data_IF_140704464089
#
_entry.id   IF_140704464089
#
_cell.length_a   1.000
_cell.length_b   1.000
_cell.length_c   1.000
_cell.angle_alpha   90.00
_cell.angle_beta   90.00
_cell.angle_gamma   90.00
#
_symmetry.space_group_name_H-M   'P 1'
#
loop_
_entity.id
_entity.type
_entity.pdbx_description
1 polymer ?
#
# COMPACT_ATOMS: atom_id res chain seq x y z
N UNK A 1 11.69 -24.91 28.05
CA UNK A 1 10.21 -26.37 27.31
C UNK A 1 9.87 -25.54 26.38
N UNK A 2 10.38 -26.48 25.46
CA UNK A 2 9.58 -26.44 23.61
C UNK A 2 7.77 -26.99 23.74
N UNK A 3 7.61 -26.26 23.74
CA UNK A 3 5.71 -26.60 23.43
C UNK A 3 5.05 -26.37 21.94
N UNK A 4 6.18 -26.29 20.86
CA UNK A 4 5.37 -26.72 19.78
C UNK A 4 6.64 -27.49 18.73
N UNK A 5 6.08 -28.78 19.24
CA UNK A 5 7.23 -29.79 18.36
C UNK A 5 6.71 -29.28 16.73
N UNK A 6 8.22 -29.29 16.49
CA UNK A 6 8.25 -29.20 14.62
C UNK A 6 7.43 -30.48 13.91
N UNK A 7 6.68 -30.42 13.58
CA UNK A 7 5.85 -30.65 12.78
C UNK A 7 6.17 -31.36 11.23
N UNK A 8 7.48 -31.69 10.50
CA UNK A 8 8.21 -31.69 9.83
C UNK A 8 7.27 -32.37 8.43
N UNK A 9 6.41 -31.34 8.25
CA UNK A 9 5.14 -31.28 6.83
C UNK A 9 4.45 -30.24 6.46
N UNK A 10 4.52 -29.40 7.57
CA UNK A 10 3.46 -28.39 7.34
C UNK A 10 4.60 -26.70 7.01
N UNK A 11 5.75 -26.75 6.04
CA UNK A 11 5.47 -25.55 5.50
C UNK A 11 4.63 -25.00 4.61
N UNK A 12 3.51 -25.32 5.43
CA UNK A 12 2.26 -25.31 4.92
C UNK A 12 1.60 -24.26 4.34
N UNK A 13 0.83 -23.52 3.54
CA UNK A 13 0.38 -22.88 3.40
C UNK A 13 0.19 -21.64 4.08
N UNK A 14 -0.42 -21.73 5.29
CA UNK A 14 -0.01 -20.75 6.31
C UNK A 14 1.27 -20.10 6.72
N UNK A 15 2.36 -20.42 6.50
CA UNK A 15 3.74 -20.00 6.59
C UNK A 15 4.26 -19.31 5.34
N UNK A 16 4.03 -19.97 4.24
CA UNK A 16 3.91 -19.00 3.13
C UNK A 16 2.76 -17.69 3.17
N UNK A 17 1.69 -17.63 3.74
CA UNK A 17 0.70 -17.12 3.37
C UNK A 17 1.40 -16.02 4.74
N UNK A 18 1.86 -16.34 5.90
CA UNK A 18 2.11 -15.58 6.64
C UNK A 18 3.66 -14.79 6.44
N UNK A 19 4.38 -15.06 5.92
CA UNK A 19 5.98 -14.79 5.19
C UNK A 19 5.31 -13.76 4.05
N UNK A 20 4.29 -14.04 3.06
CA UNK A 20 3.78 -12.96 1.97
C UNK A 20 2.95 -11.99 2.97
N UNK A 21 2.49 -11.94 3.77
CA UNK A 21 1.70 -10.63 5.10
C UNK A 21 3.30 -10.03 5.21
N UNK A 22 4.37 -10.73 6.14
CA UNK A 22 5.09 -10.05 6.33
C UNK A 22 5.66 -8.25 5.41
N UNK A 23 5.67 -9.98 3.66
CA UNK A 23 6.20 -8.74 3.29
C UNK A 23 5.75 -7.42 2.89
N UNK A 24 4.33 -6.77 3.44
CA UNK A 24 4.11 -5.96 3.06
C UNK A 24 4.48 -4.71 4.36
N UNK A 25 4.59 -5.18 5.42
CA UNK A 25 5.16 -4.34 6.09
C UNK A 25 5.88 -3.31 6.05
N UNK A 26 7.06 -3.61 5.33
CA UNK A 26 7.99 -2.65 4.94
C UNK A 26 7.52 -1.46 4.05
N UNK A 27 6.92 -1.46 3.01
CA UNK A 27 6.01 -0.72 2.18
C UNK A 27 4.67 0.29 3.22
N UNK A 28 4.52 0.03 3.81
CA UNK A 28 3.27 0.01 5.21
C UNK A 28 3.88 0.73 6.24
N UNK A 29 5.06 0.71 6.56
CA UNK A 29 5.92 1.15 7.45
C UNK A 29 6.12 2.61 7.00
N UNK A 30 6.37 3.30 5.71
CA UNK A 30 6.17 4.39 5.64
C UNK A 30 5.36 5.25 5.50
N UNK A 31 3.81 4.87 5.28
CA UNK A 31 2.47 5.33 5.35
C UNK A 31 2.39 6.35 6.36
N UNK A 32 2.88 5.72 7.37
CA UNK A 32 2.50 6.70 8.69
C UNK A 32 3.07 8.26 8.19
N UNK A 33 4.48 8.30 8.37
CA UNK A 33 5.24 9.06 8.19
C UNK A 33 4.77 10.35 6.69
N UNK A 34 4.35 9.52 5.65
CA UNK A 34 3.95 9.94 4.38
C UNK A 34 2.66 10.51 4.97
N UNK A 35 1.70 10.29 5.59
CA UNK A 35 0.39 10.73 6.42
C UNK A 35 0.63 11.62 7.03
N UNK A 36 1.47 11.38 7.90
CA UNK A 36 1.71 13.00 8.75
C UNK A 36 2.17 14.05 8.17
N UNK A 37 3.06 13.85 6.94
CA UNK A 37 3.84 14.95 6.05
C UNK A 37 2.20 15.53 5.68
N UNK A 38 1.20 14.71 4.86
CA UNK A 38 0.15 14.90 3.84
C UNK A 38 -0.68 15.58 5.20
N UNK A 39 -1.06 15.17 6.13
CA UNK A 39 -2.21 15.40 6.84
C UNK A 39 -1.71 16.81 7.51
N UNK A 40 -1.00 16.98 8.23
CA UNK A 40 -0.35 18.38 8.42
C UNK A 40 -0.44 19.43 7.59
N UNK A 41 0.76 18.98 6.26
CA UNK A 41 0.89 19.94 5.41
C UNK A 41 -0.50 20.45 4.48
N UNK A 42 -1.59 19.33 4.42
CA UNK A 42 -2.89 19.39 3.74
C UNK A 42 -3.67 20.56 4.76
N UNK A 43 -3.93 20.08 6.27
CA UNK A 43 -4.53 20.87 7.04
C UNK A 43 -3.97 22.31 7.00
N UNK A 44 -3.01 22.35 7.35
CA UNK A 44 -2.54 23.67 7.86
C UNK A 44 -2.22 24.48 6.58
N UNK A 45 -1.89 24.01 5.33
CA UNK A 45 -1.53 25.00 3.93
C UNK A 45 -3.58 24.79 3.53
N UNK A 46 -4.45 24.31 3.70
CA UNK A 46 -5.97 24.94 2.94
C UNK A 46 -6.23 26.36 3.51
N UNK A 47 -6.61 26.55 2.01
CA UNK A 47 -7.23 28.30 2.50
C UNK A 47 -8.13 28.34 3.13
N UNK A 48 -8.99 27.54 3.70
CA UNK A 48 -10.55 27.56 4.56
C UNK A 48 -9.76 27.31 6.08
N UNK A 49 -8.71 27.11 6.42
CA UNK A 49 -7.70 26.90 7.62
C UNK A 49 -7.11 28.05 7.99
N UNK A 50 -6.36 28.78 6.78
CA UNK A 50 -6.20 29.87 7.00
C UNK A 50 -6.80 31.37 7.26
N UNK A 51 -8.07 30.73 6.21
CA UNK A 51 -9.16 31.98 7.06
C UNK A 51 -9.46 31.93 8.59
N UNK A 52 -9.66 30.55 8.58
CA UNK A 52 -10.29 30.46 9.92
C UNK A 52 -9.38 30.85 10.87
N UNK A 53 -7.58 30.63 10.92
CA UNK A 53 -6.65 30.96 11.39
C UNK A 53 -5.89 32.00 10.97
N UNK A 54 -5.56 32.91 11.01
CA UNK A 54 -5.16 34.31 10.41
C UNK A 54 -3.42 34.04 10.43
N UNK A 55 -3.09 33.79 11.67
CA UNK A 55 -1.49 33.18 12.60
C UNK A 55 -1.04 32.25 11.64
N UNK A 56 -2.04 31.98 10.89
CA UNK A 56 -1.21 30.77 9.47
C UNK A 56 -0.61 31.32 8.18
N UNK A 57 -1.28 32.52 8.13
CA UNK A 57 -1.12 33.84 7.03
C UNK A 57 0.50 33.73 7.00
N UNK A 58 1.50 33.54 7.04
CA UNK A 58 2.61 33.57 6.71
C UNK A 58 3.18 33.24 5.91
N UNK A 59 4.22 33.81 4.39
CA UNK A 59 4.61 33.08 3.89
C UNK A 59 5.63 31.95 3.25
N UNK A 60 6.60 32.36 4.79
CA UNK A 60 7.43 30.83 4.80
C UNK A 60 6.88 30.23 5.13
N UNK A 61 5.88 29.98 6.10
CA UNK A 61 5.06 28.76 6.94
C UNK A 61 4.02 28.07 6.08
N UNK A 62 3.67 29.11 5.30
CA UNK A 62 2.86 28.00 4.11
C UNK A 62 3.45 27.31 3.09
N UNK A 63 4.60 27.90 2.79
CA UNK A 63 5.53 27.38 1.90
C UNK A 63 5.78 26.14 2.66
N UNK A 64 6.31 25.80 3.74
CA UNK A 64 6.54 25.18 4.65
C UNK A 64 6.08 23.17 4.29
N UNK A 65 4.48 23.85 4.65
CA UNK A 65 3.39 23.07 5.01
C UNK A 65 2.86 22.99 3.09
N UNK A 66 2.80 23.65 1.98
CA UNK A 66 2.71 23.01 0.99
C UNK A 66 3.73 21.82 0.64
N UNK A 67 5.23 21.98 0.86
CA UNK A 67 6.22 21.23 1.08
C UNK A 67 5.93 19.85 1.46
N UNK A 68 5.74 20.15 2.55
CA UNK A 68 5.01 18.75 3.49
C UNK A 68 3.97 18.23 2.80
N UNK A 69 2.86 18.85 2.44
CA UNK A 69 1.45 17.76 1.83
C UNK A 69 2.31 17.37 0.26
N UNK A 70 3.03 17.93 -0.16
CA UNK A 70 3.63 17.12 -1.52
C UNK A 70 4.33 15.96 -1.31
N UNK A 71 5.44 16.38 -0.19
CA UNK A 71 6.22 15.32 0.11
C UNK A 71 5.41 14.07 0.82
N UNK A 72 4.57 14.38 1.23
CA UNK A 72 3.40 13.33 1.54
C UNK A 72 2.61 12.34 0.69
N UNK A 73 2.13 13.37 0.11
CA UNK A 73 1.51 13.05 -1.41
C UNK A 73 1.72 11.97 -2.36
N UNK A 74 3.43 12.51 -2.58
CA UNK A 74 3.90 11.56 -3.88
C UNK A 74 4.26 10.14 -3.16
N UNK A 75 4.11 10.05 -2.11
CA UNK A 75 4.19 8.28 -1.46
C UNK A 75 2.92 7.43 -1.59
N UNK A 76 1.48 8.41 -1.37
CA UNK A 76 0.31 7.83 -1.68
C UNK A 76 0.04 7.56 -3.27
N UNK A 77 0.80 8.44 -3.76
CA UNK A 77 0.10 8.68 -5.89
C UNK A 77 1.44 7.23 -5.90
N UNK A 78 2.67 7.02 -5.38
CA UNK A 78 3.56 5.61 -6.18
C UNK A 78 3.08 4.85 -5.38
N UNK A 79 2.12 3.87 -4.73
CA UNK A 79 1.86 3.03 -3.74
C UNK A 79 2.42 1.79 -4.64
N UNK A 80 2.24 1.75 -5.83
CA UNK A 80 2.15 0.39 -6.77
C UNK A 80 3.42 -0.09 -7.25
N UNK A 81 4.03 1.01 -6.93
CA UNK A 81 5.97 0.82 -7.15
C UNK A 81 6.38 0.59 -5.50
N UNK A 82 5.97 0.96 -4.34
CA UNK A 82 6.65 0.80 -3.16
C UNK A 82 6.44 -0.80 -2.87
N UNK A 83 4.94 -1.24 -2.96
CA UNK A 83 4.49 -2.70 -3.07
C UNK A 83 4.88 -3.64 -3.87
N UNK A 84 5.73 -3.45 -4.75
CA UNK A 84 6.31 -3.97 -6.17
C UNK A 84 7.34 -4.18 -5.34
N UNK A 85 8.18 -3.34 -5.18
CA UNK A 85 9.92 -3.52 -4.17
C UNK A 85 9.37 -4.06 -3.15
N UNK A 86 8.61 -3.68 -2.16
CA UNK A 86 8.25 -4.33 -0.63
C UNK A 86 8.27 -5.72 -0.48
N UNK A 87 7.61 -6.07 -1.96
CA UNK A 87 7.05 -7.97 -1.97
C UNK A 87 8.35 -8.26 -2.77
N UNK A 88 8.82 -8.21 -3.62
CA UNK A 88 10.07 -8.48 -4.11
C UNK A 88 11.30 -8.62 -3.09
N UNK A 89 11.55 -7.87 -2.20
CA UNK A 89 12.45 -7.74 -1.69
C UNK A 89 12.24 -7.95 0.01
N UNK A 90 11.38 -8.21 0.08
CA UNK A 90 10.80 -8.97 1.66
C UNK A 90 10.64 -10.46 1.44
N UNK A 91 10.59 -10.91 0.30
CA UNK A 91 10.25 -12.31 -0.28
C UNK A 91 11.72 -12.82 -0.34
N UNK A 92 12.82 -11.75 -0.86
CA UNK A 92 14.09 -12.35 -1.45
C UNK A 92 14.77 -12.64 -0.15
N UNK A 93 15.30 -13.87 -0.59
CA UNK A 93 16.52 -14.82 0.72
C UNK A 93 17.65 -14.13 0.44
N UNK A 94 18.30 -13.52 -1.00
CA UNK A 94 19.42 -13.44 -0.75
C UNK A 94 19.24 -12.34 -2.10
N UNK A 95 20.23 -11.62 -2.21
CA UNK A 95 20.83 -10.20 -3.19
C UNK A 95 19.60 -9.39 -3.36
N UNK A 96 18.79 -8.95 -2.35
CA UNK A 96 17.41 -7.85 -1.89
C UNK A 96 17.52 -6.69 -3.25
N UNK A 97 18.76 -6.61 -3.04
CA UNK A 97 19.00 -5.09 -4.04
C UNK A 97 18.26 -5.14 -5.23
N UNK A 98 18.58 -6.57 -6.22
CA UNK A 98 18.78 -7.15 -7.57
C UNK A 98 17.56 -7.41 -7.48
N UNK A 99 16.53 -7.77 -6.44
CA UNK A 99 15.16 -8.41 -6.60
C UNK A 99 14.49 -7.10 -6.27
N UNK A 100 14.56 -5.62 -5.71
CA UNK A 100 14.45 -4.44 -5.54
C UNK A 100 14.53 -3.83 -6.92
N UNK A 101 15.66 -3.80 -7.60
CA UNK A 101 15.62 -3.01 -8.92
C UNK A 101 15.04 -3.75 -10.00
N UNK A 102 15.06 -5.01 -10.10
CA UNK A 102 14.19 -6.04 -11.01
C UNK A 102 12.73 -5.52 -10.94
N UNK A 103 12.22 -5.47 -9.54
CA UNK A 103 10.66 -4.95 -9.47
C UNK A 103 9.99 -3.69 -10.23
N UNK A 104 10.82 -2.51 -9.90
CA UNK A 104 11.07 -1.22 -10.37
C UNK A 104 10.79 -1.55 -11.80
N UNK A 105 11.72 -2.01 -12.52
CA UNK A 105 11.89 -1.58 -14.04
C UNK A 105 10.77 -2.85 -14.59
N UNK A 106 10.65 -3.95 -13.94
CA UNK A 106 9.16 -5.03 -14.12
C UNK A 106 8.17 -4.18 -13.73
N UNK A 107 7.77 -3.36 -13.37
CA UNK A 107 6.49 -2.22 -13.40
C UNK A 107 6.79 -1.23 -13.98
N UNK A 108 8.04 -0.83 -14.72
CA UNK A 108 8.00 0.06 -15.55
C UNK A 108 7.51 -0.66 -17.12
N UNK A 109 7.90 -1.52 -17.26
CA UNK A 109 7.68 -2.40 -18.46
C UNK A 109 6.56 -2.55 -18.83
N UNK A 110 6.26 -3.41 -17.78
CA UNK A 110 4.05 -3.77 -17.60
C UNK A 110 3.63 -2.71 -18.06
N UNK A 111 3.71 -1.37 -17.51
CA UNK A 111 3.47 -0.10 -17.61
C UNK A 111 3.08 0.11 -18.94
N UNK A 112 4.30 0.32 -19.48
CA UNK A 112 4.62 0.63 -20.62
C UNK A 112 3.67 -0.17 -21.58
N UNK A 113 3.83 -1.63 -21.83
CA UNK A 113 3.54 -2.49 -22.84
C UNK A 113 1.81 -2.33 -22.73
N UNK A 114 1.26 -2.17 -21.53
CA UNK A 114 -0.17 -1.59 -21.32
C UNK A 114 -0.32 -0.15 -22.37
N UNK A 115 0.50 0.84 -21.40
CA UNK A 115 0.31 2.30 -22.46
C UNK A 115 0.55 1.45 -24.03
N UNK A 116 1.65 1.19 -24.55
CA UNK A 116 1.50 0.71 -26.13
C UNK A 116 0.08 0.01 -26.82
N UNK A 117 -0.08 -0.96 -25.75
CA UNK A 117 -1.69 -1.74 -26.42
C UNK A 117 -2.92 -0.53 -26.41
N UNK A 118 -2.76 0.73 -25.57
CA UNK A 118 -3.90 1.37 -25.02
C UNK A 118 -4.02 2.47 -26.67
N UNK A 119 -2.16 2.58 -26.86
CA UNK A 119 -2.22 3.33 -27.83
C UNK A 119 -2.75 2.59 -29.35
N UNK A 120 -2.17 1.17 -29.80
CA UNK A 120 -2.43 0.24 -30.79
C UNK A 120 -4.13 0.17 -31.25
N UNK A 121 -4.54 -0.26 -29.69
CA UNK A 121 -6.18 -0.45 -29.70
C UNK A 121 -6.79 0.69 -30.18
N UNK A 122 -6.26 2.01 -29.76
CA UNK A 122 -6.80 3.42 -30.02
C UNK A 122 -7.81 3.49 -28.89
N UNK A 123 -7.72 3.27 -27.52
CA UNK A 123 -8.30 3.21 -26.52
C UNK A 123 -8.07 3.94 -25.20
N UNK A 124 -6.72 4.57 -25.99
CA UNK A 124 -5.58 5.66 -24.85
C UNK A 124 -6.80 7.11 -24.95
N UNK A 125 -7.49 7.36 -23.25
CA UNK A 125 -7.99 7.69 -23.28
C UNK A 125 -6.99 9.58 -22.93
N UNK A 126 -7.62 10.42 -23.90
CA UNK A 126 -7.35 11.64 -24.00
C UNK A 126 -7.36 12.78 -22.72
N UNK A 127 -9.21 12.64 -22.60
CA UNK A 127 -9.36 13.37 -21.37
C UNK A 127 -10.34 12.06 -20.42
N UNK A 128 -9.92 12.66 -18.73
CA UNK A 128 -10.78 12.13 -18.21
C UNK A 128 -10.66 10.48 -17.77
N UNK A 129 -9.26 10.36 -17.54
CA UNK A 129 -8.68 8.55 -17.64
C UNK A 129 -9.09 7.98 -16.60
N UNK A 130 -9.82 8.81 -15.60
CA UNK A 130 -10.28 7.71 -14.50
C UNK A 130 -11.84 7.24 -15.01
N UNK A 131 -12.43 8.19 -15.42
CA UNK A 131 -13.66 7.52 -15.85
C UNK A 131 -14.01 6.07 -16.97
N UNK A 132 -12.65 5.73 -17.58
CA UNK A 132 -12.36 4.70 -18.81
C UNK A 132 -11.28 3.73 -17.42
N UNK A 133 -11.11 3.96 -16.19
CA UNK A 133 -10.27 3.28 -15.64
C UNK A 133 -8.95 3.12 -15.89
N UNK A 134 -8.02 4.68 -16.22
CA UNK A 134 -6.73 4.32 -16.74
C UNK A 134 -6.28 5.92 -15.81
N UNK A 135 -5.23 5.72 -15.28
CA UNK A 135 -4.51 6.29 -14.38
C UNK A 135 -2.80 7.27 -14.80
N UNK A 136 -2.70 7.60 -14.42
CA UNK A 136 -0.67 8.23 -14.77
C UNK A 136 0.15 7.13 -13.51
N UNK A 137 1.09 6.41 -13.72
CA UNK A 137 1.72 5.62 -13.02
C UNK A 137 3.55 6.17 -13.22
N UNK A 138 3.82 6.78 -12.52
CA UNK A 138 5.55 7.46 -13.06
C UNK A 138 5.81 7.94 -14.17
N UNK A 139 4.43 8.78 -14.50
CA UNK A 139 4.56 9.42 -15.39
C UNK A 139 4.47 8.55 -16.90
N UNK A 140 3.65 7.54 -16.70
CA UNK A 140 3.34 6.63 -18.22
C UNK A 140 1.77 6.88 -17.36
N UNK A 141 1.03 6.88 -18.61
CA UNK A 141 -0.45 6.42 -18.94
C UNK A 141 -0.39 5.24 -19.18
N UNK A 142 -1.64 4.39 -18.06
CA UNK A 142 -1.65 3.00 -18.03
C UNK A 142 -3.09 2.87 -17.50
N UNK A 143 -3.69 1.25 -17.54
CA UNK A 143 -4.49 1.15 -17.05
C UNK A 143 -4.54 1.66 -15.18
N UNK A 144 -5.46 2.10 -14.65
CA UNK A 144 -5.41 2.22 -12.84
C UNK A 144 -5.29 0.58 -12.30
N UNK A 145 -4.08 0.35 -11.80
CA UNK A 145 -3.76 -1.81 -11.69
C UNK A 145 -3.23 -0.75 -10.02
N UNK A 146 -3.07 0.25 -9.84
CA UNK A 146 -3.35 0.64 -8.37
C UNK A 146 -1.71 -0.44 -7.68
N UNK A 147 -2.34 -0.19 -6.47
CA UNK A 147 -1.24 -1.94 -5.69
C UNK A 147 -1.78 -2.66 -6.38
N UNK A 148 -2.47 -3.90 -6.44
CA UNK A 148 -2.82 -4.87 -7.42
C UNK A 148 -1.77 -4.76 -8.01
N UNK A 149 -1.52 -4.28 -8.92
CA UNK A 149 -0.58 -4.03 -10.00
C UNK A 149 1.25 -4.21 -9.49
N UNK A 150 0.85 -3.64 -8.60
CA UNK A 150 2.67 -3.76 -7.51
C UNK A 150 2.81 -4.65 -7.03
N UNK A 151 1.61 -5.75 -6.81
CA UNK A 151 1.51 -6.66 -5.72
C UNK A 151 2.26 -8.25 -6.68
N UNK A 152 1.03 -8.05 -7.69
CA UNK A 152 1.66 -8.98 -9.24
C UNK A 152 3.01 -8.85 -9.20
N UNK A 153 3.27 -7.31 -9.87
CA UNK A 153 4.90 -7.40 -10.13
C UNK A 153 5.93 -7.91 -9.43
N UNK A 154 5.86 -7.59 -7.59
CA UNK A 154 6.81 -7.76 -6.67
C UNK A 154 6.66 -9.60 -6.71
N UNK A 155 5.69 -10.15 -6.66
CA UNK A 155 5.08 -11.73 -6.48
C UNK A 155 5.99 -12.21 -8.06
N UNK A 156 5.46 -11.60 -9.01
CA UNK A 156 6.72 -12.46 -10.21
C UNK A 156 7.86 -12.14 -10.14
N UNK A 157 8.39 -10.86 -9.88
CA UNK A 157 10.06 -10.78 -9.85
C UNK A 157 10.67 -11.60 -8.90
N UNK A 158 9.54 -11.60 -7.45
CA UNK A 158 10.48 -12.51 -6.37
C UNK A 158 10.28 -14.00 -7.09
N UNK A 159 9.61 -14.71 -7.27
CA UNK A 159 9.80 -16.53 -8.35
C UNK A 159 10.55 -16.24 -9.42
N UNK A 160 10.73 -15.15 -10.05
CA UNK A 160 11.70 -15.02 -11.34
C UNK A 160 12.92 -14.95 -10.48
N UNK A 161 13.31 -14.27 -9.31
CA UNK A 161 14.70 -13.57 -8.89
C UNK A 161 15.11 -15.06 -7.95
N UNK A 162 13.86 -15.97 -7.04
CA UNK A 162 13.99 -17.77 -6.82
C UNK A 162 14.44 -18.12 -7.35
N UNK A 163 14.41 -18.24 -8.60
CA UNK A 163 14.63 -19.33 -9.67
C UNK A 163 15.91 -19.05 -10.22
N UNK A 164 16.18 -17.62 -10.73
CA UNK A 164 17.13 -17.04 -11.97
C UNK A 164 18.83 -16.77 -11.46
N UNK A 165 18.52 -16.03 -9.91
CA UNK A 165 19.32 -15.99 -9.20
C UNK A 165 20.88 -16.51 -9.06
N UNK A 166 20.72 -18.12 -9.67
CA UNK A 166 22.24 -18.50 -9.27
C UNK A 166 22.33 -19.06 -10.66
N UNK A 167 21.59 -18.58 -11.78
CA UNK A 167 21.81 -19.25 -13.05
C UNK A 167 23.32 -19.55 -14.08
N UNK A 168 23.50 -20.27 -14.00
CA UNK A 168 25.28 -20.15 -14.89
C UNK A 168 24.91 -20.46 -16.38
N UNK A 169 24.72 -19.49 -16.99
CA UNK A 169 24.93 -18.98 -18.48
C UNK A 169 26.44 -19.42 -19.50
N UNK A 170 25.96 -20.20 -20.54
CA UNK A 170 27.00 -20.33 -21.48
C UNK A 170 28.37 -18.99 -21.48
N UNK A 171 29.35 -19.81 -21.51
CA UNK A 171 30.98 -18.98 -21.41
C UNK A 171 31.00 -17.45 -22.28
N UNK A 172 30.22 -17.07 -23.21
CA UNK A 172 29.59 -16.68 -23.82
C UNK A 172 28.61 -14.85 -23.66
N UNK A 173 27.81 -16.07 -22.41
CA UNK A 173 27.05 -14.87 -22.00
C UNK A 173 27.44 -14.78 -20.34
N UNK A 174 28.27 -15.19 -20.06
CA UNK A 174 28.60 -15.43 -18.81
C UNK A 174 28.82 -13.86 -17.63
N UNK A 175 28.74 -12.82 -18.51
CA UNK A 175 28.27 -11.46 -17.88
C UNK A 175 27.42 -11.00 -17.50
N UNK A 176 26.65 -12.10 -18.19
CA UNK A 176 24.75 -11.73 -17.66
C UNK A 176 24.37 -12.97 -16.39
N UNK A 177 25.10 -13.92 -16.46
CA UNK A 177 24.75 -15.01 -15.17
C UNK A 177 24.52 -13.95 -13.77
N UNK A 178 23.67 -15.48 -13.45
CA UNK A 178 23.68 -14.70 -11.58
C UNK A 178 22.69 -13.70 -11.60
N UNK A 179 22.57 -12.86 -10.24
CA UNK A 179 21.73 -12.20 -10.11
C UNK A 179 21.68 -10.72 -11.56
N UNK A 180 22.50 -11.00 -12.57
CA UNK A 180 22.23 -9.96 -13.57
C UNK A 180 21.46 -10.36 -14.12
N UNK A 181 21.27 -11.35 -14.22
CA UNK A 181 20.00 -12.11 -15.39
C UNK A 181 18.67 -11.62 -14.97
N UNK A 182 18.42 -11.73 -13.68
CA UNK A 182 16.93 -11.40 -13.08
C UNK A 182 16.32 -10.55 -13.39
N UNK A 183 17.02 -8.70 -13.22
CA UNK A 183 16.20 -7.72 -14.16
C UNK A 183 15.97 -8.18 -15.73
N UNK A 184 17.28 -8.62 -16.41
CA UNK A 184 16.44 -9.14 -17.91
C UNK A 184 15.56 -10.00 -17.99
N UNK A 185 15.37 -11.28 -17.24
CA UNK A 185 14.27 -11.99 -17.47
C UNK A 185 13.07 -11.42 -16.86
N UNK A 186 13.25 -10.91 -16.22
CA UNK A 186 12.08 -10.02 -15.33
C UNK A 186 11.24 -8.97 -16.33
N UNK A 187 12.18 -8.39 -16.82
CA UNK A 187 11.53 -7.02 -18.01
C UNK A 187 10.56 -7.85 -19.48
N UNK A 188 11.45 -9.12 -20.08
CA UNK A 188 11.00 -9.83 -20.85
C UNK A 188 9.71 -10.15 -19.93
N UNK A 189 9.32 -10.97 -19.24
CA UNK A 189 8.40 -11.37 -18.65
C UNK A 189 7.25 -10.70 -17.88
N UNK A 190 7.82 -9.49 -17.62
CA UNK A 190 6.69 -8.03 -17.56
C UNK A 190 6.29 -7.78 -19.24
N UNK A 191 6.43 -7.54 -20.03
CA UNK A 191 5.65 -7.63 -21.85
C UNK A 191 4.39 -8.31 -21.81
N UNK A 192 4.99 -9.80 -21.30
CA UNK A 192 3.72 -10.81 -20.95
C UNK A 192 2.77 -10.41 -20.13
N UNK A 193 3.10 -10.42 -19.05
CA UNK A 193 2.20 -9.60 -17.94
C UNK A 193 1.94 -8.40 -18.24
N UNK A 194 2.24 -7.34 -18.97
CA UNK A 194 1.69 -6.10 -19.22
C UNK A 194 0.24 -6.78 -20.67
N UNK A 195 1.02 -7.49 -21.66
CA UNK A 195 -0.30 -7.92 -22.04
C UNK A 195 -2.23 -8.78 -21.70
N UNK A 196 -1.06 -9.97 -20.27
CA UNK A 196 -2.15 -9.93 -20.11
C UNK A 196 -3.29 -9.20 -18.72
N UNK A 197 -2.26 -8.43 -18.13
CA UNK A 197 -2.97 -7.24 -17.35
C UNK A 197 -3.91 -6.41 -18.51
N UNK A 198 -3.90 -6.25 -19.79
CA UNK A 198 -4.70 -5.36 -20.66
C UNK A 198 -5.41 -5.92 -21.13
N UNK A 199 -6.09 -7.42 -21.03
CA UNK A 199 -6.99 -7.96 -21.09
C UNK A 199 -7.67 -8.36 -20.03
N UNK A 200 -7.26 -8.58 -18.76
CA UNK A 200 -8.05 -9.49 -17.52
C UNK A 200 -8.42 -8.35 -16.82
N UNK A 201 -7.59 -7.29 -16.46
CA UNK A 201 -7.56 -6.06 -15.75
C UNK A 201 -9.25 -5.41 -16.08
N UNK A 202 -9.13 -4.37 -17.29
CA UNK A 202 -10.67 -3.90 -16.95
C UNK A 202 -11.89 -5.18 -16.14
N UNK A 203 -12.07 -6.42 -16.68
CA UNK A 203 -12.79 -7.22 -16.24
C UNK A 203 -12.58 -7.59 -14.70
N UNK A 204 -11.18 -7.80 -14.30
CA UNK A 204 -11.55 -7.44 -12.33
C UNK A 204 -11.75 -6.22 -11.81
N UNK A 205 -11.46 -5.14 -12.32
CA UNK A 205 -12.00 -3.84 -11.89
C UNK A 205 -13.39 -3.79 -12.36
N UNK A 206 -14.09 -3.93 -13.11
CA UNK A 206 -15.57 -4.47 -12.63
C UNK A 206 -15.77 -5.20 -11.70
N UNK A 207 -15.61 -6.18 -11.50
CA UNK A 207 -16.03 -7.34 -10.43
C UNK A 207 -15.28 -6.09 -9.10
N UNK A 208 -14.36 -5.29 -8.87
CA UNK A 208 -14.14 -4.72 -7.70
C UNK A 208 -15.46 -3.83 -7.18
N UNK A 209 -15.67 -2.90 -8.69
CA UNK A 209 -16.35 -1.76 -8.12
C UNK A 209 -17.67 -2.85 -8.34
N UNK A 210 -18.27 -3.49 -8.40
CA UNK A 210 -19.45 -4.58 -8.20
C UNK A 210 -19.56 -4.72 -6.50
N UNK A 211 -18.13 -5.27 -6.72
CA UNK A 211 -18.08 -6.14 -4.81
C UNK A 211 -18.59 -4.58 -3.89
N UNK A 212 -17.70 -3.65 -4.28
CA UNK A 212 -17.64 -2.48 -3.19
C UNK A 212 -18.86 -2.02 -3.24
N UNK A 213 -19.85 -1.62 -4.24
CA UNK A 213 -21.24 -1.78 -4.14
C UNK A 213 -22.07 -2.26 -3.52
N UNK A 214 -21.62 -3.76 -3.51
CA UNK A 214 -22.55 -4.39 -2.54
C UNK A 214 -22.23 -4.51 -1.25
N UNK A 215 -21.18 -3.83 -0.24
CA UNK A 215 -20.37 -3.42 0.90
C UNK A 215 -20.99 -2.30 1.03
N UNK A 216 -21.16 -1.14 0.56
CA UNK A 216 -22.16 0.07 0.63
C UNK A 216 -23.82 -0.33 0.44
N UNK A 217 -24.50 -1.24 -0.19
CA UNK A 217 -25.97 -1.47 -0.19
C UNK A 217 -26.12 -2.43 0.95
N UNK A 218 -24.94 -2.99 1.68
CA UNK A 218 -25.40 -4.28 3.43
C UNK A 218 -25.02 -2.74 4.45
N UNK A 219 -24.34 -1.66 4.42
CA UNK A 219 -24.48 -0.87 5.02
C UNK A 219 -23.71 -0.95 6.78
N UNK A 220 -24.35 -0.86 7.84
CA UNK A 220 -23.87 -1.07 9.33
C UNK A 220 -23.62 -2.50 9.35
N UNK A 221 -24.08 -3.39 8.75
CA UNK A 221 -23.99 -5.05 8.56
C UNK A 221 -22.67 -5.30 7.93
N UNK A 222 -22.20 -4.96 6.95
CA UNK A 222 -20.80 -5.25 6.29
C UNK A 222 -20.05 -4.14 7.04
N UNK A 223 -19.76 -3.17 7.35
CA UNK A 223 -19.13 -2.42 8.26
C UNK A 223 -18.43 -3.75 9.53
N UNK A 224 -19.71 -4.19 10.03
CA UNK A 224 -19.51 -5.29 11.16
C UNK A 224 -18.63 -5.73 11.04
N UNK A 225 -18.94 -6.89 9.87
CA UNK A 225 -18.17 -7.99 9.49
C UNK A 225 -16.75 -7.58 8.82
N UNK A 226 -16.60 -6.63 8.12
CA UNK A 226 -15.27 -6.03 7.72
C UNK A 226 -14.60 -5.80 8.91
N UNK A 227 -15.21 -5.35 10.00
CA UNK A 227 -14.05 -5.06 10.81
C UNK A 227 -13.93 -6.65 12.23
N UNK A 228 -14.89 -7.23 12.46
CA UNK A 228 -14.78 -8.72 12.84
C UNK A 228 -13.41 -9.87 11.88
N UNK A 229 -13.54 -9.61 10.99
CA UNK A 229 -12.45 -10.37 9.99
C UNK A 229 -11.34 -9.72 9.89
N UNK A 230 -11.08 -8.31 10.04
CA UNK A 230 -9.96 -7.59 10.03
C UNK A 230 -9.10 -8.11 11.97
N UNK A 231 -10.19 -8.16 12.47
CA UNK A 231 -9.57 -8.30 14.02
C UNK A 231 -9.02 -9.62 13.85
N UNK A 232 -9.88 -10.79 13.46
CA UNK A 232 -9.36 -11.83 13.78
C UNK A 232 -8.52 -12.54 12.77
N UNK A 233 -8.04 -11.61 11.97
CA UNK A 233 -6.69 -11.95 10.82
C UNK A 233 -5.68 -11.26 11.68
N UNK A 234 -5.67 -10.13 12.88
CA UNK A 234 -4.33 -9.17 13.41
C UNK A 234 -3.66 -10.29 13.84
N UNK A 235 -3.99 -11.05 15.11
CA UNK A 235 -2.95 -12.43 14.87
C UNK A 235 -2.31 -12.93 14.41
N UNK A 236 -2.78 -13.60 13.12
CA UNK A 236 -1.98 -13.88 12.16
C UNK A 236 -0.86 -12.73 11.02
N UNK A 237 -1.36 -11.46 11.37
CA UNK A 237 -0.53 -10.96 10.36
C UNK A 237 -0.78 -11.02 9.24
N UNK A 238 -2.07 -10.82 9.11
CA UNK A 238 -2.77 -11.04 7.47
C UNK A 238 -3.80 -10.28 7.70
N UNK A 239 -3.86 -9.50 8.40
CA UNK A 239 -4.81 -8.03 8.47
C UNK A 239 -4.11 -7.02 7.70
N UNK A 240 -3.33 -6.60 7.16
CA UNK A 240 -2.05 -6.43 5.91
C UNK A 240 -3.12 -6.48 4.57
N UNK A 241 -3.38 -7.47 4.35
CA UNK A 241 -3.88 -8.10 3.19
C UNK A 241 -5.07 -8.05 2.87
N UNK A 242 -5.56 -7.67 4.14
CA UNK A 242 -7.46 -7.23 4.46
C UNK A 242 -7.91 -6.10 3.94
N UNK A 243 -7.58 -5.25 4.66
CA UNK A 243 -7.75 -4.05 4.57
C UNK A 243 -7.11 -2.91 3.88
N UNK A 244 -5.84 -3.64 2.99
CA UNK A 244 -5.29 -2.84 2.22
C UNK A 244 -6.28 -2.02 0.89
N UNK A 245 -6.86 -3.13 0.18
CA UNK A 245 -7.57 -3.53 -0.96
C UNK A 245 -9.21 -2.20 -0.60
N UNK A 246 -9.38 -1.85 0.63
CA UNK A 246 -10.40 -1.21 0.93
C UNK A 246 -9.72 0.36 1.11
N UNK A 247 -8.61 0.49 1.61
CA UNK A 247 -8.04 2.04 1.55
C UNK A 247 -7.61 2.42 0.55
N UNK A 248 -7.00 1.35 -0.65
CA UNK A 248 -6.25 2.41 -1.28
C UNK A 248 -6.95 2.05 -2.82
N UNK A 249 -8.25 1.13 -3.29
CA UNK A 249 -8.77 0.80 -4.28
C UNK A 249 -10.48 0.79 -3.93
N UNK A 250 -10.96 1.13 -5.08
CA UNK A 250 -12.41 1.17 -5.25
C UNK A 250 -13.21 0.19 -4.53
N UNK A 251 -12.82 -0.72 -3.63
CA UNK A 251 -13.61 -1.15 -2.85
C UNK A 251 -13.62 -0.34 -1.49
N UNK A 252 -12.82 0.58 -1.07
CA UNK A 252 -12.97 1.48 -0.30
C UNK A 252 -13.65 2.32 -0.84
N UNK A 253 -14.59 2.66 -1.84
CA UNK A 253 -15.56 4.13 -2.39
C UNK A 253 -14.48 4.21 -3.18
N UNK A 254 -14.92 5.24 -4.05
CA UNK A 254 -14.79 6.27 -5.23
C UNK A 254 -15.25 7.66 -5.27
N UNK A 255 -14.39 8.54 -5.46
CA UNK A 255 -15.19 10.12 -5.75
C UNK A 255 -14.56 10.69 -6.17
N UNK A 256 -14.98 11.73 -7.27
CA UNK A 256 -14.33 12.95 -7.82
C UNK A 256 -13.77 14.13 -7.64
N UNK A 257 -12.31 14.21 -7.09
CA UNK A 257 -11.98 15.18 -6.44
C UNK A 257 -10.86 16.02 -7.36
N UNK A 258 -11.14 17.53 -7.82
CA UNK A 258 -10.75 17.99 -8.54
C UNK A 258 -10.49 17.80 -9.91
N UNK A 259 -11.66 17.21 -10.35
CA UNK A 259 -11.54 16.33 -11.54
C UNK A 259 -11.14 15.02 -11.77
N UNK A 260 -10.34 14.56 -10.62
CA UNK A 260 -9.89 13.05 -10.75
C UNK A 260 -10.06 12.32 -9.99
N UNK A 261 -10.51 11.08 -10.58
CA UNK A 261 -11.06 10.08 -9.76
C UNK A 261 -10.12 9.62 -8.43
N UNK A 262 -10.35 9.22 -7.44
CA UNK A 262 -9.64 9.12 -6.32
C UNK A 262 -9.97 7.73 -5.91
N UNK A 263 -9.28 6.57 -4.93
CA UNK A 263 -10.21 5.54 -4.98
C UNK A 263 -10.08 5.40 -4.29
N UNK A 264 -10.25 4.31 -2.83
CA UNK A 264 -10.00 4.06 -1.87
C UNK A 264 -10.37 4.98 -0.34
N UNK A 265 -10.98 4.19 0.54
CA UNK A 265 -11.15 5.41 1.93
C UNK A 265 -9.83 6.12 2.57
N UNK A 266 -8.78 5.69 2.29
CA UNK A 266 -7.50 6.77 2.84
C UNK A 266 -7.09 7.72 1.51
N UNK A 267 -7.35 7.53 0.66
CA UNK A 267 -7.15 8.07 -0.36
C UNK A 267 -7.85 9.49 -0.54
N UNK A 268 -9.29 9.02 -0.62
CA UNK A 268 -10.55 9.56 -0.75
C UNK A 268 -9.88 11.04 0.67
N UNK A 269 -9.58 10.09 1.77
CA UNK A 269 -10.09 10.75 2.94
C UNK A 269 -8.65 12.27 3.09
N UNK A 270 -7.59 11.79 2.63
CA UNK A 270 -6.52 12.79 2.48
C UNK A 270 -6.01 13.73 0.69
N UNK A 271 -6.93 13.43 0.22
CA UNK A 271 -7.32 14.11 -1.03
C UNK A 271 -8.39 15.55 -0.66
N UNK A 272 -9.39 14.89 -0.20
CA UNK A 272 -10.59 15.75 0.20
C UNK A 272 -9.95 16.77 1.68
N UNK A 273 -9.10 16.25 2.38
CA UNK A 273 -8.69 17.11 3.48
C UNK A 273 -7.50 18.39 3.00
N UNK A 274 -6.85 17.87 1.86
CA UNK A 274 -5.90 18.72 0.32
C UNK A 274 -6.77 19.53 0.07
N UNK A 275 -8.31 19.38 -0.44
CA UNK A 275 -9.15 20.40 -1.25
C UNK A 275 -10.16 21.51 -0.68
N UNK A 276 -9.26 22.96 -0.86
CA UNK A 276 -10.45 23.89 -0.17
C UNK A 276 -11.51 24.14 -0.53
N UNK A 277 -12.24 23.25 -1.60
CA UNK A 277 -13.76 23.38 -1.81
C UNK A 277 -14.93 22.08 -1.58
N UNK A 278 -13.54 20.93 -0.82
CA UNK A 278 -14.76 20.18 0.51
C UNK A 278 -15.09 21.08 1.31
N UNK A 279 -16.18 20.87 1.32
CA UNK A 279 -17.27 21.14 2.50
C UNK A 279 -17.53 20.25 3.16
N UNK A 280 -18.06 19.33 3.24
CA UNK A 280 -18.22 17.73 3.68
C UNK A 280 -17.23 16.98 3.34
N UNK A 281 -16.40 15.63 4.24
CA UNK A 281 -16.34 14.53 3.86
C UNK A 281 -17.13 13.56 3.11
N UNK A 282 -16.44 13.12 2.51
CA UNK A 282 -17.30 11.60 1.16
C UNK A 282 -18.24 10.88 2.90
N UNK A 283 -19.65 10.78 2.51
CA UNK A 283 -20.43 9.88 3.58
C UNK A 283 -20.21 8.48 3.29
N UNK A 284 -19.34 7.54 4.42
CA UNK A 284 -18.71 6.49 4.48
C UNK A 284 -17.34 6.30 4.08
N UNK A 285 -16.67 7.57 4.39
CA UNK A 285 -15.01 7.80 4.32
C UNK A 285 -14.64 6.87 5.65
N UNK A 286 -15.22 7.01 6.87
CA UNK A 286 -14.59 5.77 8.02
C UNK A 286 -15.10 4.80 7.89
N UNK A 287 -16.17 3.77 7.44
CA UNK A 287 -16.61 3.00 7.19
C UNK A 287 -15.62 1.80 7.59
N UNK A 288 -14.28 1.86 6.57
CA UNK A 288 -13.31 1.17 6.76
C UNK A 288 -12.17 1.27 7.70
N UNK A 289 -12.66 2.28 8.09
CA UNK A 289 -11.48 2.43 9.28
C UNK A 289 -12.14 2.03 10.66
N UNK A 290 -13.13 1.91 10.85
CA UNK A 290 -13.67 0.77 12.10
C UNK A 290 -13.00 1.12 13.32
N UNK A 291 -13.00 2.22 13.68
CA UNK A 291 -12.37 2.82 15.33
C UNK A 291 -11.03 2.49 15.06
N UNK A 292 -10.58 1.85 14.44
CA UNK A 292 -8.78 1.78 14.23
C UNK A 292 -7.71 2.45 14.77
N UNK A 293 -8.08 3.76 14.49
CA UNK A 293 -7.59 5.04 15.28
C UNK A 293 -7.38 5.49 16.81
N UNK A 294 -8.59 5.23 16.81
CA UNK A 294 -8.87 5.11 18.65
C UNK A 294 -8.27 4.04 19.38
N UNK A 295 -8.65 2.63 18.45
CA UNK A 295 -7.69 1.40 19.16
C UNK A 295 -6.01 1.43 19.09
N UNK A 296 -5.54 2.27 18.21
CA UNK A 296 -4.36 2.37 18.09
C UNK A 296 -3.88 3.57 19.10
N UNK A 297 -4.13 4.55 18.95
CA UNK A 297 -3.86 5.48 19.87
C UNK A 297 -4.02 5.32 21.54
N UNK A 298 -5.14 5.33 21.63
CA UNK A 298 -5.42 4.91 23.10
C UNK A 298 -5.66 3.32 23.68
N UNK A 299 -6.33 2.44 22.77
CA UNK A 299 -6.23 0.91 23.04
C UNK A 299 -4.96 -0.11 23.24
N UNK A 300 -3.98 0.67 22.34
CA UNK A 300 -2.50 0.07 22.30
C UNK A 300 -1.66 0.13 23.58
N UNK A 301 -1.92 1.92 23.76
CA UNK A 301 -1.46 2.14 25.40
C UNK A 301 -1.64 1.77 26.31
N UNK A 302 -3.11 1.35 26.34
CA UNK A 302 -3.58 0.48 27.62
C UNK A 302 -2.95 -0.85 27.93
N UNK A 303 -2.77 -1.64 26.59
CA UNK A 303 -2.55 -3.32 26.56
C UNK A 303 -0.90 -2.96 26.67
N UNK A 304 -0.22 -2.10 26.25
CA UNK A 304 1.65 -1.66 26.74
C UNK A 304 1.16 -1.52 27.98
N UNK A 305 0.35 -1.02 28.81
CA UNK A 305 0.79 -0.91 30.15
C UNK A 305 0.14 -2.15 30.79
N UNK A 306 -0.90 -2.82 30.69
CA UNK A 306 -0.98 -4.07 31.25
C UNK A 306 -0.01 -5.27 31.35
N UNK A 307 0.84 -5.10 30.00
CA UNK A 307 1.80 -6.34 29.51
C UNK A 307 2.56 -5.79 30.58
N UNK A 308 3.37 -4.54 30.55
CA UNK A 308 4.43 -4.12 31.56
C UNK A 308 3.67 -4.47 33.06
N UNK A 309 2.65 -3.78 33.53
CA UNK A 309 2.35 -4.63 35.08
C UNK A 309 2.32 -6.25 35.15
N UNK A 310 1.55 -7.02 34.22
CA UNK A 310 2.15 -8.57 34.38
C UNK A 310 3.30 -9.09 33.88
N UNK A 311 4.21 -8.23 33.49
CA UNK A 311 5.69 -8.61 33.39
C UNK A 311 6.50 -9.32 34.59
N UNK A 312 7.21 -10.36 34.52
CA UNK A 312 8.14 -10.86 35.25
C UNK A 312 8.95 -10.08 35.94
N UNK A 313 9.22 -10.18 37.04
CA UNK A 313 9.74 -8.62 37.42
C UNK A 313 11.45 -8.57 37.09
N UNK A 314 12.20 -9.98 36.59
CA UNK A 314 13.21 -9.81 36.37
C UNK A 314 13.65 -9.36 34.96
N UNK A 315 12.66 -9.33 34.08
CA UNK A 315 12.42 -8.92 32.34
C UNK A 315 11.03 -7.41 32.69
N UNK A 316 11.07 -7.00 33.98
CA UNK A 316 10.40 -5.74 34.32
C UNK A 316 10.96 -4.46 33.70
N UNK A 317 12.20 -4.42 33.83
CA UNK A 317 13.29 -3.10 33.07
C UNK A 317 13.85 -3.20 32.06
N UNK A 318 13.85 -3.91 31.08
CA UNK A 318 13.90 -4.07 29.74
C UNK A 318 12.48 -4.00 28.98
N UNK A 319 11.54 -5.33 29.42
CA UNK A 319 10.15 -5.05 28.93
C UNK A 319 9.62 -3.76 28.61
N UNK A 320 9.39 -2.65 29.62
CA UNK A 320 9.21 -1.24 30.27
C UNK A 320 9.45 -0.60 29.54
N UNK A 321 10.93 -0.25 29.05
CA UNK A 321 11.58 0.37 28.15
C UNK A 321 11.09 0.32 26.41
N UNK A 322 11.10 -0.92 26.14
CA UNK A 322 10.39 -1.43 24.65
C UNK A 322 8.67 -1.26 24.56
N UNK A 323 8.22 -1.46 25.10
CA UNK A 323 6.41 -1.43 25.77
C UNK A 323 6.52 0.52 25.74
N UNK A 324 7.23 0.98 26.53
CA UNK A 324 7.04 2.50 26.64
C UNK A 324 7.26 3.57 25.07
N UNK A 325 8.20 2.66 24.36
CA UNK A 325 8.56 3.56 22.79
C UNK A 325 7.48 3.08 22.05
N UNK A 326 6.80 1.36 22.34
CA UNK A 326 5.84 1.16 21.50
C UNK A 326 4.45 1.84 22.19
N UNK A 327 4.14 2.35 23.02
CA UNK A 327 3.16 2.93 23.24
C UNK A 327 3.28 4.33 22.75
N UNK A 328 4.32 5.05 23.35
CA UNK A 328 4.98 6.44 22.69
C UNK A 328 4.60 6.44 21.17
N UNK A 329 4.97 5.68 20.17
CA UNK A 329 5.10 5.69 18.89
C UNK A 329 3.60 5.29 18.66
N UNK A 330 2.69 3.99 19.04
CA UNK A 330 1.39 4.11 18.74
C UNK A 330 0.50 5.17 18.83
N UNK A 331 0.67 6.35 19.89
CA UNK A 331 0.14 7.37 20.65
C UNK A 331 0.10 8.58 18.94
N UNK A 332 1.58 8.42 19.14
CA UNK A 332 2.12 9.60 17.83
C UNK A 332 1.79 9.35 16.81
N UNK A 333 1.63 8.11 16.23
CA UNK A 333 1.47 7.64 14.59
C UNK A 333 -0.02 6.84 14.40
N UNK A 334 -0.33 6.45 15.21
CA UNK A 334 -1.30 5.47 15.04
C UNK A 334 -1.53 4.43 14.60
N UNK A 335 -0.22 3.73 14.99
CA UNK A 335 0.59 2.51 14.53
C UNK A 335 0.65 1.48 15.82
#
# INVERSE_FOLDING_TARGET
>A
MSLFGQTSGESSFFAKAQRFGKSFMLPIAVLPAAGLLLGIGGALSNPNSVKAYPFLDIGWLQNIFTIMASAGSIVFANLAILFAVGIAVGLARSDKGTAGLASVLALLVMNATINALLIITGTLAKENLASVGQGMSLGIQTLETGVFGGVVVGLMTYLLHKRFNKIELPPFLGFFGGSRFVPIICSFSSIFLGCIMFFVWPHFQQLIFGLGGIVDATGYIGTLIYGFVLRMLGPFGLHHIFYLPFWTTALGGSEIINGQLVEGTQRIFFAQLGDPNTQHYYIGISRFMSGRFITMMFGLIGACLAMYQTAKPENKKVVGGLLFSAALTSFMTGI
#
